data_IF_017502154617
#
_entry.id   IF_017502154617
#
_cell.length_a   1.000
_cell.length_b   1.000
_cell.length_c   1.000
_cell.angle_alpha   90.00
_cell.angle_beta   90.00
_cell.angle_gamma   90.00
#
_symmetry.space_group_name_H-M   'P 1'
#
loop_
_entity.id
_entity.type
_entity.pdbx_description
1 polymer ?
#
# COMPACT_ATOMS: atom_id res chain seq x y z
N UNK A 1 3.04 20.16 -2.35
CA UNK A 1 2.42 19.00 -1.58
C UNK A 1 4.11 18.63 -0.68
N UNK A 2 3.90 18.52 0.57
CA UNK A 2 5.36 18.33 1.34
C UNK A 2 5.74 16.67 0.87
N UNK A 3 7.30 16.97 0.50
CA UNK A 3 8.12 15.76 0.17
C UNK A 3 7.19 14.38 1.29
N UNK A 4 7.03 14.52 2.15
CA UNK A 4 7.20 13.35 3.20
C UNK A 4 5.33 12.87 2.67
N UNK A 5 4.54 13.89 2.19
CA UNK A 5 3.02 13.59 1.85
C UNK A 5 3.10 12.92 0.63
N UNK A 6 3.95 12.87 -0.32
CA UNK A 6 4.00 12.84 -1.67
C UNK A 6 4.98 11.27 -1.68
N UNK A 7 5.85 11.01 -0.95
CA UNK A 7 6.59 9.86 -0.64
C UNK A 7 5.29 8.78 -0.15
N UNK A 8 4.79 9.10 0.90
CA UNK A 8 3.50 8.05 1.31
C UNK A 8 2.18 8.17 0.94
N UNK A 9 1.81 9.07 -0.26
CA UNK A 9 0.72 9.09 -1.15
C UNK A 9 1.49 7.29 -2.55
N UNK A 10 2.40 7.81 -2.79
CA UNK A 10 3.05 6.89 -4.44
C UNK A 10 3.77 6.38 -3.77
N UNK A 11 4.71 5.96 -2.73
CA UNK A 11 5.33 4.84 -2.61
C UNK A 11 4.96 3.55 -2.80
N UNK A 12 3.63 3.18 -2.06
CA UNK A 12 3.22 2.11 -2.08
C UNK A 12 2.43 1.57 -3.68
N UNK A 13 2.30 2.50 -4.22
CA UNK A 13 1.73 2.43 -5.68
C UNK A 13 3.20 2.23 -6.92
N UNK A 14 4.42 2.89 -6.61
CA UNK A 14 5.50 2.82 -7.31
C UNK A 14 6.04 1.52 -7.03
N UNK A 15 5.91 0.99 -5.74
CA UNK A 15 6.83 -0.72 -5.22
C UNK A 15 6.21 -1.67 -5.90
N UNK A 16 4.51 -1.91 -5.97
CA UNK A 16 3.95 -2.88 -6.55
C UNK A 16 3.89 -2.52 -8.26
N UNK A 17 3.57 -1.74 -8.86
CA UNK A 17 3.98 -1.34 -10.09
C UNK A 17 5.06 -2.05 -10.56
N UNK A 18 6.53 -0.94 -9.96
CA UNK A 18 7.62 -2.32 -10.20
C UNK A 18 7.85 -3.50 -10.23
N UNK A 19 7.30 -3.82 -8.93
CA UNK A 19 7.25 -5.87 -8.70
C UNK A 19 6.32 -6.53 -9.56
N UNK A 20 5.39 -5.44 -10.25
CA UNK A 20 4.34 -6.28 -11.13
C UNK A 20 5.16 -6.49 -12.73
N UNK A 21 6.04 -4.77 -12.72
CA UNK A 21 6.22 -4.87 -14.21
C UNK A 21 7.78 -5.84 -14.34
N UNK A 22 8.50 -6.26 -13.31
CA UNK A 22 9.82 -6.76 -13.45
C UNK A 22 9.41 -8.18 -13.61
N UNK A 23 8.23 -8.67 -13.10
CA UNK A 23 7.77 -10.05 -12.97
C UNK A 23 7.37 -10.25 -13.90
N UNK A 24 6.16 -9.69 -14.54
CA UNK A 24 5.77 -10.11 -15.92
C UNK A 24 6.01 -9.78 -17.28
N UNK A 25 7.42 -8.83 -17.66
CA UNK A 25 8.12 -8.44 -18.43
C UNK A 25 9.19 -9.35 -18.64
N UNK A 26 9.32 -10.85 -17.70
CA UNK A 26 10.49 -11.02 -17.87
C UNK A 26 12.16 -10.13 -17.89
N UNK A 27 11.78 -9.57 -16.89
CA UNK A 27 12.99 -8.93 -16.24
C UNK A 27 13.79 -9.15 -15.27
N UNK A 28 13.16 -10.42 -14.38
CA UNK A 28 13.59 -11.04 -13.50
C UNK A 28 12.40 -12.14 -13.71
N UNK A 29 13.27 -13.85 -14.23
CA UNK A 29 12.46 -14.78 -14.07
C UNK A 29 11.88 -15.30 -12.93
N UNK A 30 11.38 -14.74 -11.95
CA UNK A 30 10.49 -15.00 -10.85
C UNK A 30 9.39 -14.99 -10.54
N UNK A 31 8.41 -15.87 -11.28
CA UNK A 31 7.02 -15.47 -11.14
C UNK A 31 6.10 -15.59 -8.99
N UNK A 32 7.57 -16.59 -8.76
CA UNK A 32 7.61 -16.49 -7.12
C UNK A 32 7.47 -15.21 -6.81
N UNK A 33 8.37 -14.21 -6.96
CA UNK A 33 8.60 -12.73 -6.54
C UNK A 33 7.45 -12.07 -6.63
N UNK A 34 6.45 -12.50 -7.67
CA UNK A 34 5.34 -11.36 -7.61
C UNK A 34 4.39 -12.31 -6.36
N UNK A 35 4.26 -13.30 -6.33
CA UNK A 35 3.19 -14.01 -5.07
C UNK A 35 3.64 -13.71 -3.97
N UNK A 36 5.04 -13.43 -3.68
CA UNK A 36 5.54 -12.89 -2.48
C UNK A 36 4.86 -11.45 -2.46
N UNK A 37 5.06 -10.69 -3.42
CA UNK A 37 4.28 -9.54 -3.75
C UNK A 37 3.15 -9.39 -3.12
N UNK A 38 2.47 -10.29 -3.48
CA UNK A 38 0.77 -10.30 -3.30
C UNK A 38 0.73 -10.70 -1.49
N UNK A 39 1.16 -11.68 -1.34
CA UNK A 39 0.26 -12.13 -0.25
C UNK A 39 1.42 -11.02 1.10
N UNK A 40 2.28 -10.90 0.92
CA UNK A 40 3.03 -10.04 1.66
C UNK A 40 3.43 -8.46 1.31
N UNK A 41 4.08 -8.38 0.52
CA UNK A 41 4.82 -7.29 0.79
C UNK A 41 3.42 -6.21 0.27
N UNK A 42 2.47 -6.34 -0.57
CA UNK A 42 1.24 -5.44 -0.86
C UNK A 42 0.65 -5.21 0.68
N UNK A 43 0.32 -6.00 1.50
CA UNK A 43 -0.22 -5.58 2.80
C UNK A 43 1.00 -4.88 3.44
N UNK A 44 2.31 -5.25 3.28
CA UNK A 44 3.12 -4.42 4.14
C UNK A 44 3.12 -3.06 3.59
N UNK A 45 2.91 -2.31 2.76
CA UNK A 45 3.24 -1.49 2.08
C UNK A 45 1.86 -0.36 2.36
N UNK A 46 0.49 -1.30 2.20
CA UNK A 46 -1.00 -0.68 2.71
C UNK A 46 -0.37 -0.36 4.26
N UNK A 47 0.12 -1.06 5.07
CA UNK A 47 0.17 -0.81 6.37
C UNK A 47 0.64 0.68 7.11
N UNK A 48 2.49 0.45 6.28
CA UNK A 48 3.43 1.49 6.56
C UNK A 48 2.50 2.99 5.77
N UNK A 49 1.84 2.69 4.77
CA UNK A 49 1.21 3.57 4.25
C UNK A 49 0.05 4.31 5.03
N UNK A 50 -0.82 3.35 5.84
CA UNK A 50 -1.54 3.75 6.48
C UNK A 50 -1.31 4.51 8.02
N UNK A 51 0.04 3.87 8.78
CA UNK A 51 0.89 4.70 9.62
C UNK A 51 1.69 5.96 9.98
N UNK A 52 1.58 5.89 8.26
CA UNK A 52 2.02 7.29 8.02
C UNK A 52 1.38 8.66 8.02
N UNK A 53 -0.07 7.79 7.32
CA UNK A 53 -0.96 8.75 6.86
C UNK A 53 -1.33 9.14 9.13
N UNK A 54 -1.56 8.50 9.43
CA UNK A 54 -1.92 8.38 10.74
C UNK A 54 -0.84 9.31 11.63
N UNK A 55 0.36 9.12 11.39
CA UNK A 55 1.46 9.94 11.90
C UNK A 55 1.10 11.67 11.24
N UNK A 56 -0.23 11.48 10.63
CA UNK A 56 0.18 13.46 10.11
C UNK A 56 0.73 13.15 8.66
N UNK A 57 1.65 12.47 8.39
CA UNK A 57 2.80 12.47 6.64
C UNK A 57 1.72 11.90 5.30
N UNK A 58 0.68 12.23 5.51
CA UNK A 58 -0.25 12.12 4.51
C UNK A 58 -1.76 12.30 4.91
N UNK A 59 -2.68 12.17 3.30
CA UNK A 59 -4.24 12.07 3.52
C UNK A 59 -4.53 10.46 3.28
N UNK A 60 -5.35 9.95 4.39
CA UNK A 60 -5.19 8.27 4.32
C UNK A 60 -6.55 8.17 2.69
N UNK A 61 -7.14 8.83 2.62
CA UNK A 61 -8.12 8.58 1.38
C UNK A 61 -7.42 8.75 0.30
N UNK A 62 -6.41 9.54 -0.18
CA UNK A 62 -6.23 10.12 -1.39
C UNK A 62 -5.09 8.99 -1.22
N UNK A 63 -4.30 8.75 -0.41
CA UNK A 63 -2.94 7.46 -0.20
C UNK A 63 -3.18 6.35 -0.24
N UNK A 64 -4.37 6.00 0.01
CA UNK A 64 -5.46 4.69 0.21
C UNK A 64 -6.00 4.28 -1.65
N UNK A 65 -6.32 5.55 -2.38
CA UNK A 65 -7.61 5.83 -3.32
C UNK A 65 -6.57 5.54 -4.69
N UNK A 66 -4.67 6.18 -4.43
CA UNK A 66 -3.75 5.67 -5.33
C UNK A 66 -3.26 4.62 -5.13
N UNK A 67 -3.44 4.00 -4.20
CA UNK A 67 -2.49 2.51 -4.34
C UNK A 67 -3.52 1.47 -4.98
N UNK A 68 -4.99 1.95 -4.08
CA UNK A 68 -5.90 0.87 -4.86
C UNK A 68 -6.35 0.68 -6.66
N UNK A 69 -6.33 2.00 -6.92
CA UNK A 69 -6.18 1.75 -8.31
C UNK A 69 -5.21 1.76 -8.93
N UNK A 70 -3.90 1.49 -8.54
CA UNK A 70 -2.79 0.85 -8.88
C UNK A 70 -2.90 -0.96 -9.15
N UNK A 71 -3.17 -1.25 -7.88
CA UNK A 71 -3.80 -2.65 -7.56
C UNK A 71 -4.59 -3.25 -8.69
N UNK A 72 -5.79 -2.26 -8.60
CA UNK A 72 -6.64 -2.87 -9.98
C UNK A 72 -6.12 -2.76 -11.21
N UNK A 73 -5.50 -1.53 -11.42
CA UNK A 73 -4.88 -1.71 -12.73
C UNK A 73 -3.52 -3.11 -12.89
N UNK A 74 -2.61 -3.35 -11.88
CA UNK A 74 -2.18 -4.67 -12.05
C UNK A 74 -3.27 -5.87 -12.16
N UNK A 75 -4.19 -6.05 -11.44
CA UNK A 75 -5.16 -6.98 -11.39
C UNK A 75 -5.75 -7.20 -12.90
N UNK A 76 -6.03 -6.36 -13.51
CA UNK A 76 -6.56 -6.06 -14.84
C UNK A 76 -5.46 -6.45 -15.73
N UNK A 77 -4.01 -5.80 -15.65
CA UNK A 77 -3.64 -6.16 -16.93
C UNK A 77 -2.82 -7.38 -16.72
N UNK A 78 -2.64 -8.33 -15.70
CA UNK A 78 -1.73 -9.06 -15.21
C UNK A 78 -2.03 -10.69 -14.20
N UNK A 79 -3.32 -10.17 -13.83
CA UNK A 79 -4.06 -11.01 -13.19
C UNK A 79 -5.75 -11.52 -13.62
N UNK A 80 -5.94 -12.30 -12.67
CA UNK A 80 -7.39 -13.00 -13.16
C UNK A 80 -8.23 -12.15 -11.64
N UNK A 81 -9.54 -12.05 -11.95
CA UNK A 81 -10.19 -11.00 -11.20
C UNK A 81 -10.75 -11.56 -9.81
N UNK A 82 -10.25 -13.09 -9.71
CA UNK A 82 -10.72 -13.42 -8.00
C UNK A 82 -9.30 -12.71 -7.67
N UNK A 83 -8.09 -12.08 -7.61
CA UNK A 83 -7.14 -11.55 -7.14
C UNK A 83 -7.74 -10.24 -6.59
N UNK A 84 -8.50 -9.60 -6.91
CA UNK A 84 -9.27 -8.28 -6.25
C UNK A 84 -9.91 -8.49 -4.90
N UNK A 85 -10.12 -10.06 -4.77
CA UNK A 85 -10.66 -10.47 -3.48
C UNK A 85 -9.32 -10.11 -2.40
N UNK A 86 -8.31 -9.60 -2.42
CA UNK A 86 -7.19 -9.53 -2.08
C UNK A 86 -6.97 -8.11 -1.53
N UNK A 87 -7.75 -6.75 -2.64
CA UNK A 87 -8.23 -5.39 -2.09
C UNK A 87 -8.62 -5.54 -0.89
N UNK A 88 -9.78 -5.96 -0.17
CA UNK A 88 -10.59 -5.90 0.92
C UNK A 88 -9.57 -6.27 2.17
N UNK A 89 -8.57 -7.21 2.24
CA UNK A 89 -7.28 -7.66 2.75
C UNK A 89 -6.37 -5.97 2.92
N UNK A 90 -6.19 -5.61 2.09
CA UNK A 90 -5.15 -4.51 1.98
C UNK A 90 -5.71 -3.24 2.36
N UNK A 91 -6.80 -3.15 2.31
CA UNK A 91 -7.67 -1.89 2.90
C UNK A 91 -8.23 -1.67 4.24
N UNK A 92 -8.50 -2.78 4.93
CA UNK A 92 -8.70 -3.01 5.97
C UNK A 92 -6.95 -3.13 6.91
N UNK A 93 -5.95 -3.86 6.36
CA UNK A 93 -4.51 -3.60 6.71
C UNK A 93 -4.02 -2.08 6.32
N UNK A 94 -4.21 -1.34 5.11
CA UNK A 94 -3.85 -0.32 5.88
C UNK A 94 -5.11 0.90 6.76
N UNK A 95 -6.13 0.69 7.07
CA UNK A 95 -7.12 1.48 7.74
C UNK A 95 -6.49 0.97 9.59
N UNK A 96 -6.07 -0.25 9.50
CA UNK A 96 -5.81 -0.67 10.62
C UNK A 96 -4.38 -0.26 11.24
N UNK A 97 -3.15 0.03 9.79
CA UNK A 97 -2.33 1.09 10.48
C UNK A 97 -2.68 2.29 10.63
N UNK A 98 -3.30 2.53 10.13
CA UNK A 98 -3.75 4.31 9.80
C UNK A 98 -4.14 4.24 11.74
N UNK A 99 -5.36 3.55 11.65
CA UNK A 99 -5.93 3.62 13.32
C UNK A 99 -4.67 3.70 14.76
N UNK A 100 -4.01 2.38 14.81
CA UNK A 100 -2.41 2.68 15.65
C UNK A 100 -1.94 3.61 15.55
N UNK A 101 -1.66 4.27 14.61
CA UNK A 101 -0.65 5.27 14.50
C UNK A 101 -1.84 6.91 14.95
N UNK A 102 -3.05 7.01 14.60
CA UNK A 102 -3.56 7.76 15.41
C UNK A 102 -3.95 7.97 16.99
N UNK A 103 -4.10 6.53 17.33
CA UNK A 103 -4.02 6.28 18.59
C UNK A 103 -2.64 6.37 19.81
N UNK A 104 -1.57 6.01 18.67
CA UNK A 104 -0.09 6.59 19.37
C UNK A 104 0.06 8.54 19.51
N UNK A 105 -0.29 8.46 18.36
CA UNK A 105 -0.42 10.41 18.48
C UNK A 105 -1.01 10.84 19.43
N UNK A 106 -2.09 10.74 19.34
CA UNK A 106 -3.30 10.83 20.74
C UNK A 106 -2.93 10.73 21.78
N UNK A 107 -2.06 9.71 22.10
CA UNK A 107 -1.35 9.86 23.76
C UNK A 107 -0.23 10.18 24.33
N UNK A 108 0.28 10.08 23.00
CA UNK A 108 1.83 11.40 23.09
C UNK A 108 1.55 12.77 23.37
N UNK A 109 0.32 13.38 22.57
CA UNK A 109 0.00 14.28 23.44
C UNK A 109 -0.70 14.70 24.58
N UNK A 110 -1.09 13.44 25.10
CA UNK A 110 -1.92 13.92 26.45
C UNK A 110 -0.94 13.78 27.73
N UNK A 111 0.21 13.59 27.27
CA UNK A 111 1.40 13.44 28.22
C UNK A 111 2.13 14.77 28.26
N UNK A 112 2.08 15.47 27.21
CA UNK A 112 2.63 16.55 27.43
C UNK A 112 1.87 17.79 27.94
#
# INVERSE_FOLDING_TARGET
MNKLKLITTFLPAIVMLSIALLTFTNIIDTKELFIIGLLLMFPILYLVQGMACGSGKGNIYISLLVSTITFIIITMLFLNATALMYLFLYLIVGLFGYGISVFSRKNISKRK
#
